data_IF_356356841949
#
_entry.id   IF_356356841949
#
_cell.length_a   1.000
_cell.length_b   1.000
_cell.length_c   1.000
_cell.angle_alpha   90.00
_cell.angle_beta   90.00
_cell.angle_gamma   90.00
#
_symmetry.space_group_name_H-M   'P 1'
#
loop_
_entity.id
_entity.type
_entity.pdbx_description
1 polymer ?
#
# COMPACT_ATOMS: atom_id res chain seq x y z
N UNK A 1 13.13 -59.25 -72.27
CA UNK A 1 12.36 -57.87 -72.73
C UNK A 1 13.55 -56.85 -71.83
N UNK A 2 14.05 -56.31 -71.95
CA UNK A 2 14.13 -54.91 -72.25
C UNK A 2 13.39 -53.61 -71.22
N UNK A 3 14.65 -52.78 -70.49
CA UNK A 3 15.75 -52.40 -70.61
C UNK A 3 16.37 -51.10 -70.10
N UNK A 4 17.85 -51.00 -69.62
CA UNK A 4 18.30 -50.02 -68.96
C UNK A 4 18.11 -48.71 -68.79
N UNK A 5 18.82 -48.34 -67.98
CA UNK A 5 19.51 -47.04 -67.36
C UNK A 5 19.12 -46.25 -66.51
N UNK A 6 19.67 -45.50 -65.59
CA UNK A 6 20.66 -44.16 -64.88
C UNK A 6 21.08 -44.13 -63.73
N UNK A 7 22.58 -43.64 -64.09
CA UNK A 7 23.06 -43.01 -62.53
C UNK A 7 22.39 -41.78 -62.22
N UNK A 8 22.70 -41.02 -61.15
CA UNK A 8 22.68 -40.10 -60.71
C UNK A 8 22.58 -39.70 -59.23
N UNK A 9 24.20 -39.07 -58.86
CA UNK A 9 24.86 -38.42 -57.94
C UNK A 9 24.12 -37.15 -57.67
N UNK A 10 24.13 -36.84 -56.32
CA UNK A 10 23.90 -35.47 -55.41
C UNK A 10 22.93 -35.39 -54.79
N UNK A 11 22.71 -34.89 -53.37
CA UNK A 11 22.83 -33.58 -53.06
C UNK A 11 22.82 -34.14 -51.58
N UNK A 12 24.12 -33.60 -50.69
CA UNK A 12 24.44 -33.18 -49.44
C UNK A 12 22.99 -31.83 -49.28
N UNK A 13 21.89 -32.43 -48.02
CA UNK A 13 21.30 -30.53 -47.73
C UNK A 13 20.48 -31.45 -46.50
N UNK A 14 20.54 -30.38 -45.54
CA UNK A 14 20.19 -29.86 -44.58
C UNK A 14 18.74 -30.53 -44.35
N UNK A 15 18.43 -30.72 -42.72
CA UNK A 15 17.60 -30.18 -42.22
C UNK A 15 17.86 -30.94 -40.77
N UNK A 16 18.94 -30.62 -39.91
CA UNK A 16 18.61 -30.18 -38.80
C UNK A 16 18.12 -29.11 -37.73
N UNK A 17 16.98 -28.65 -37.72
CA UNK A 17 16.45 -27.59 -36.96
C UNK A 17 16.81 -27.73 -35.77
N UNK A 18 18.32 -27.83 -35.31
CA UNK A 18 18.32 -27.01 -33.45
C UNK A 18 17.55 -25.95 -33.58
N UNK A 19 16.42 -26.22 -32.81
CA UNK A 19 15.74 -25.42 -32.15
C UNK A 19 16.89 -24.88 -31.37
N UNK A 20 17.67 -24.01 -31.38
CA UNK A 20 18.31 -22.84 -30.40
C UNK A 20 17.52 -21.99 -29.93
N UNK A 21 16.25 -22.16 -28.68
CA UNK A 21 15.53 -20.94 -28.69
C UNK A 21 16.72 -20.62 -27.85
N UNK A 22 17.07 -19.07 -28.28
CA UNK A 22 18.11 -18.40 -27.54
C UNK A 22 17.17 -18.05 -26.44
N UNK A 23 17.69 -18.22 -25.17
CA UNK A 23 17.19 -17.26 -23.54
C UNK A 23 17.88 -16.16 -24.43
N UNK A 24 17.13 -15.41 -24.84
CA UNK A 24 17.38 -13.75 -24.91
C UNK A 24 17.46 -13.45 -23.27
N UNK A 25 18.38 -13.09 -22.37
CA UNK A 25 17.77 -12.80 -21.45
C UNK A 25 16.88 -11.69 -21.61
N UNK A 26 15.76 -11.44 -20.60
CA UNK A 26 14.66 -10.18 -20.46
C UNK A 26 14.67 -8.87 -20.23
N UNK A 27 15.67 -8.73 -21.17
CA UNK A 27 16.61 -7.00 -21.01
C UNK A 27 14.94 -6.11 -21.09
N UNK A 28 13.83 -6.73 -21.68
CA UNK A 28 12.30 -5.61 -21.48
C UNK A 28 12.16 -6.09 -20.30
N UNK A 29 12.47 -6.35 -19.38
CA UNK A 29 12.13 -6.20 -17.69
C UNK A 29 12.56 -5.47 -16.67
N UNK A 30 13.83 -4.80 -17.38
CA UNK A 30 14.76 -3.95 -16.76
C UNK A 30 14.17 -2.42 -16.58
N UNK A 31 13.74 -2.04 -18.11
CA UNK A 31 13.29 -0.80 -18.31
C UNK A 31 11.55 -0.47 -17.70
N UNK A 32 11.13 -0.91 -17.24
CA UNK A 32 9.39 -0.72 -16.51
C UNK A 32 9.98 -0.33 -15.44
N UNK A 33 9.13 0.79 -14.59
CA UNK A 33 9.05 1.47 -13.59
C UNK A 33 7.53 0.87 -13.13
N UNK A 34 7.43 0.42 -12.14
CA UNK A 34 6.10 0.62 -11.41
C UNK A 34 5.91 2.17 -10.62
N UNK A 35 4.53 2.75 -10.37
CA UNK A 35 4.15 3.91 -9.72
C UNK A 35 3.00 3.67 -8.85
N UNK A 36 3.57 2.93 -7.60
CA UNK A 36 2.69 3.11 -6.27
C UNK A 36 2.49 4.29 -5.96
N UNK A 37 1.48 4.57 -5.12
CA UNK A 37 0.59 4.92 -4.24
C UNK A 37 0.01 5.09 -3.06
N UNK A 38 1.15 5.90 -1.71
CA UNK A 38 0.77 5.63 -0.36
C UNK A 38 0.00 7.01 0.29
N UNK A 39 -1.40 6.66 0.78
CA UNK A 39 -1.62 7.69 1.44
C UNK A 39 -1.97 6.88 2.96
N UNK A 40 -1.89 8.12 3.63
CA UNK A 40 -2.31 7.94 5.16
C UNK A 40 -3.39 7.89 5.41
N UNK A 41 -4.16 8.40 6.61
CA UNK A 41 -4.99 8.20 7.65
C UNK A 41 -6.42 8.76 6.31
N UNK A 42 -6.50 7.73 6.26
CA UNK A 42 -8.48 7.99 5.59
C UNK A 42 -9.06 7.60 6.61
N UNK A 43 -9.84 8.72 7.89
CA UNK A 43 -11.14 8.24 8.07
C UNK A 43 -12.22 8.94 7.18
N UNK A 44 -13.24 8.03 6.95
CA UNK A 44 -14.32 8.50 6.52
C UNK A 44 -15.73 8.89 7.12
N UNK A 45 -15.67 8.64 8.63
CA UNK A 45 -16.81 9.30 9.67
C UNK A 45 -16.96 10.38 9.48
N UNK A 46 -17.70 11.53 10.63
CA UNK A 46 -17.65 12.21 11.00
C UNK A 46 -17.55 13.66 9.81
N UNK A 47 -16.98 14.48 9.32
CA UNK A 47 -17.13 15.42 8.75
C UNK A 47 -17.09 14.86 6.76
N UNK A 48 -16.35 13.94 6.79
CA UNK A 48 -16.09 13.13 5.09
C UNK A 48 -17.26 12.32 5.70
N UNK A 49 -17.19 11.66 6.26
CA UNK A 49 -18.59 11.28 6.35
C UNK A 49 -20.32 11.41 6.27
N UNK A 50 -20.41 13.13 6.77
CA UNK A 50 -20.99 13.99 6.59
C UNK A 50 -20.88 14.50 4.88
N UNK A 51 -19.84 14.49 4.50
CA UNK A 51 -19.70 15.20 3.18
C UNK A 51 -20.53 14.20 1.69
N UNK A 52 -20.18 12.78 2.32
CA UNK A 52 -20.75 11.36 1.37
C UNK A 52 -21.92 11.40 1.11
N UNK A 53 -22.41 11.84 2.73
CA UNK A 53 -23.76 11.66 3.46
C UNK A 53 -24.87 12.81 2.09
N UNK A 54 -24.18 13.78 2.02
CA UNK A 54 -24.72 14.63 0.94
C UNK A 54 -24.44 14.56 -0.62
N UNK A 55 -24.04 13.43 -0.97
CA UNK A 55 -23.22 13.36 -2.07
C UNK A 55 -21.63 13.76 -2.99
N UNK A 56 -21.43 14.63 -1.70
CA UNK A 56 -19.89 14.93 -1.95
C UNK A 56 -18.84 14.15 -2.12
N UNK A 57 -17.47 14.17 -2.45
CA UNK A 57 -16.57 12.95 -2.89
C UNK A 57 -15.53 14.34 -1.93
N UNK A 58 -14.87 13.72 -0.62
CA UNK A 58 -13.61 13.83 -0.24
C UNK A 58 -11.95 14.17 -0.91
N UNK A 59 -12.22 12.67 -1.67
CA UNK A 59 -11.09 12.56 -2.55
C UNK A 59 -11.11 13.15 -3.93
N UNK A 60 -12.16 14.15 -4.33
CA UNK A 60 -12.31 14.57 -5.67
C UNK A 60 -11.11 15.91 -6.02
N UNK A 61 -10.08 16.51 -5.02
CA UNK A 61 -9.28 17.30 -4.97
C UNK A 61 -7.73 16.44 -5.68
N UNK A 62 -7.75 15.33 -5.46
CA UNK A 62 -6.84 14.26 -5.62
C UNK A 62 -7.10 12.96 -6.73
N UNK A 63 -8.48 13.20 -7.19
CA UNK A 63 -9.11 12.59 -8.16
C UNK A 63 -8.18 11.99 -9.48
N UNK A 64 -7.30 13.43 -10.36
CA UNK A 64 -6.66 13.20 -11.00
C UNK A 64 -5.34 12.48 -11.35
N UNK A 65 -4.40 13.21 -9.80
CA UNK A 65 -3.46 12.65 -9.00
C UNK A 65 -2.98 11.02 -8.97
N UNK A 66 -3.93 10.72 -8.06
CA UNK A 66 -4.52 9.48 -7.91
C UNK A 66 -4.71 8.54 -9.19
N UNK A 67 -5.12 8.43 -10.19
CA UNK A 67 -5.32 7.95 -10.95
C UNK A 67 -4.29 7.87 -12.07
N UNK A 68 -3.02 8.81 -12.19
CA UNK A 68 -1.86 8.41 -12.71
C UNK A 68 -0.91 7.20 -12.24
N UNK A 69 -1.15 6.73 -11.15
CA UNK A 69 -0.45 5.39 -10.30
C UNK A 69 -1.18 4.34 -10.68
N UNK A 70 -0.26 3.31 -10.56
CA UNK A 70 -0.08 2.03 -11.52
C UNK A 70 -0.94 1.45 -9.99
N UNK A 71 -1.19 1.66 -8.76
CA UNK A 71 -1.87 1.09 -7.99
C UNK A 71 -1.55 2.08 -6.80
N UNK A 72 -2.66 2.24 -5.81
CA UNK A 72 -2.87 2.85 -4.75
C UNK A 72 -3.47 2.70 -3.88
N UNK A 73 -2.56 2.33 -2.63
CA UNK A 73 -2.79 2.32 -0.92
C UNK A 73 -3.24 3.68 -0.39
N UNK A 74 -3.98 3.21 0.63
CA UNK A 74 -4.12 4.02 1.66
C UNK A 74 -4.27 3.40 3.39
N UNK A 75 -4.04 4.14 4.48
CA UNK A 75 -4.76 3.54 5.61
C UNK A 75 -5.99 3.47 6.04
N UNK A 76 -6.95 2.58 6.10
CA UNK A 76 -8.61 2.75 6.51
C UNK A 76 -8.72 2.92 7.75
N UNK A 77 -8.88 4.23 8.33
CA UNK A 77 -8.62 4.47 9.80
C UNK A 77 -10.03 4.34 10.58
N UNK A 78 -11.47 3.52 9.98
CA UNK A 78 -12.62 3.76 10.50
C UNK A 78 -13.29 2.09 9.64
N UNK A 79 -13.77 1.36 10.83
CA UNK A 79 -14.77 0.30 10.26
C UNK A 79 -16.01 0.89 9.74
N UNK A 80 -15.83 0.32 7.90
CA UNK A 80 -17.38 0.62 7.19
C UNK A 80 -18.35 -0.39 7.85
N UNK A 81 -19.29 -0.02 8.50
CA UNK A 81 -19.96 -1.23 8.94
C UNK A 81 -21.88 -0.20 9.50
N UNK A 82 -22.68 -1.18 9.46
CA UNK A 82 -23.93 -0.86 9.97
C UNK A 82 -24.33 -1.36 11.35
N UNK A 83 -23.31 -2.50 11.70
CA UNK A 83 -23.51 -3.56 12.90
C UNK A 83 -22.43 -3.07 14.20
N UNK A 84 -22.48 -3.96 14.59
CA UNK A 84 -21.50 -3.86 16.11
C UNK A 84 -21.95 -2.66 17.30
N UNK A 85 -21.30 -2.41 17.85
CA UNK A 85 -21.66 -1.61 19.26
C UNK A 85 -20.19 -1.14 19.60
N UNK A 86 -20.07 0.30 19.18
CA UNK A 86 -18.99 0.95 20.07
C UNK A 86 -18.28 0.37 21.32
N UNK A 87 -17.11 0.46 21.07
CA UNK A 87 -15.70 -0.16 22.58
C UNK A 87 -16.59 0.92 23.35
N UNK A 88 -17.09 0.39 24.67
CA UNK A 88 -17.51 1.07 26.01
C UNK A 88 -16.58 2.40 26.41
N UNK A 89 -15.00 1.73 26.28
CA UNK A 89 -13.94 2.06 27.08
C UNK A 89 -12.96 3.39 26.21
N UNK A 90 -13.19 3.26 25.12
CA UNK A 90 -12.66 4.04 23.60
C UNK A 90 -12.60 5.41 23.86
N UNK A 91 -12.27 6.47 23.76
CA UNK A 91 -12.05 7.85 23.76
C UNK A 91 -12.79 7.81 22.64
N UNK A 92 -12.33 7.44 21.49
CA UNK A 92 -12.52 7.91 20.16
C UNK A 92 -13.18 6.83 19.43
N UNK A 93 -14.48 6.32 18.86
CA UNK A 93 -14.32 5.74 17.85
C UNK A 93 -15.09 6.13 16.97
N UNK A 94 -14.56 5.27 15.74
CA UNK A 94 -15.26 5.55 14.30
C UNK A 94 -16.05 5.16 13.61
N UNK A 95 -17.70 5.43 13.27
CA UNK A 95 -17.50 3.94 11.74
C UNK A 95 -18.21 4.89 10.82
N UNK A 96 -17.68 4.51 10.14
CA UNK A 96 -18.49 4.89 8.26
C UNK A 96 -19.61 4.19 7.74
N UNK A 97 -20.63 4.55 7.45
CA UNK A 97 -21.56 3.88 6.73
C UNK A 97 -20.73 3.24 5.71
N UNK A 98 -21.58 2.01 5.05
CA UNK A 98 -21.19 1.61 3.84
C UNK A 98 -21.48 2.26 2.06
N UNK A 99 -22.05 3.83 2.31
CA UNK A 99 -22.44 4.39 1.44
C UNK A 99 -20.70 5.09 0.88
N UNK A 100 -19.37 5.29 2.35
CA UNK A 100 -18.30 5.79 1.83
C UNK A 100 -17.76 5.05 0.61
N UNK A 101 -18.30 3.50 0.58
CA UNK A 101 -17.28 2.48 -0.38
C UNK A 101 -17.34 3.34 -2.03
N UNK A 102 -18.32 4.12 -2.03
CA UNK A 102 -18.45 5.03 -3.41
C UNK A 102 -17.29 5.78 -3.93
N UNK A 103 -16.46 6.25 -2.33
CA UNK A 103 -15.38 7.08 -2.67
C UNK A 103 -14.43 6.72 -3.00
N UNK A 104 -13.98 5.25 -2.04
CA UNK A 104 -12.56 4.36 -2.11
C UNK A 104 -12.55 4.28 -3.66
N UNK A 105 -13.82 3.03 -4.09
CA UNK A 105 -13.52 2.88 -5.68
C UNK A 105 -13.43 3.91 -6.80
N UNK A 106 -12.37 3.02 -6.99
CA UNK A 106 -11.75 3.85 -8.46
C UNK A 106 -10.59 5.12 -7.52
N UNK A 107 -10.16 5.36 -6.34
CA UNK A 107 -9.51 6.02 -5.68
C UNK A 107 -8.41 5.61 -5.34
N UNK A 108 -8.65 3.80 -4.42
CA UNK A 108 -7.78 3.34 -4.28
C UNK A 108 -7.83 1.75 -4.89
N UNK A 109 -7.25 1.04 -4.70
CA UNK A 109 -7.16 -0.37 -4.71
C UNK A 109 -7.01 -1.35 -3.82
N UNK A 110 -6.17 -0.57 -2.78
CA UNK A 110 -6.54 -1.17 -1.77
C UNK A 110 -6.02 -0.66 -0.54
N UNK A 111 -6.50 -0.94 0.56
CA UNK A 111 -6.54 -0.24 1.90
C UNK A 111 -6.38 -1.63 3.15
N UNK A 112 -4.64 -0.70 4.52
CA UNK A 112 -4.30 -1.44 5.45
C UNK A 112 -5.73 -1.59 6.28
N UNK A 113 -5.88 -2.34 6.94
CA UNK A 113 -6.97 -2.28 8.00
C UNK A 113 -5.94 -2.64 9.47
N UNK A 114 -4.64 -2.37 9.10
CA UNK A 114 -4.29 -2.45 10.58
C UNK A 114 -3.55 -1.36 11.01
N UNK A 115 -4.86 -0.94 12.12
CA UNK A 115 -5.10 0.04 12.87
C UNK A 115 -5.55 -0.25 13.93
N UNK A 116 -5.58 0.86 15.25
CA UNK A 116 -6.17 1.29 16.27
C UNK A 116 -7.85 0.78 16.46
N UNK A 117 -8.43 1.64 15.30
CA UNK A 117 -9.36 2.08 14.75
C UNK A 117 -10.32 1.03 14.31
N UNK A 118 -9.56 0.47 13.51
CA UNK A 118 -10.70 -0.90 12.83
C UNK A 118 -11.32 -2.04 13.92
N UNK A 119 -11.09 -2.07 14.85
CA UNK A 119 -12.14 -2.34 15.99
C UNK A 119 -13.07 -1.70 16.94
N UNK A 120 -13.31 -0.74 16.46
CA UNK A 120 -14.05 0.20 17.58
C UNK A 120 -15.21 -0.09 17.31
N UNK A 121 -15.92 -0.69 16.33
CA UNK A 121 -17.09 -1.60 16.54
C UNK A 121 -17.49 -2.85 16.86
N UNK A 122 -16.18 -3.37 16.88
CA UNK A 122 -15.70 -4.84 17.35
C UNK A 122 -16.03 -5.69 16.33
N UNK A 123 -15.44 -6.85 16.64
CA UNK A 123 -15.57 -8.15 15.38
C UNK A 123 -16.61 -7.99 14.28
N UNK A 124 -17.75 -8.02 14.97
CA UNK A 124 -19.15 -7.96 13.30
C UNK A 124 -18.56 -7.03 12.43
N UNK A 125 -18.77 -5.58 12.94
CA UNK A 125 -18.32 -4.64 12.38
C UNK A 125 -17.33 -4.87 11.34
N UNK A 126 -16.11 -5.13 11.73
CA UNK A 126 -14.89 -5.86 11.20
C UNK A 126 -14.80 -6.52 10.11
N UNK A 127 -15.65 -7.46 10.22
CA UNK A 127 -15.89 -8.78 9.66
C UNK A 127 -16.92 -8.68 8.12
N UNK A 128 -17.93 -7.20 8.53
CA UNK A 128 -18.79 -6.79 7.35
C UNK A 128 -17.66 -5.69 6.85
N UNK A 129 -16.51 -4.93 7.45
CA UNK A 129 -15.64 -3.90 6.77
C UNK A 129 -15.29 -4.84 5.97
N UNK A 130 -14.92 -6.36 5.65
CA UNK A 130 -14.17 -6.63 5.15
C UNK A 130 -14.79 -7.71 3.98
N UNK A 131 -15.73 -7.65 4.42
CA UNK A 131 -17.13 -8.40 2.85
C UNK A 131 -17.51 -7.05 2.17
N UNK A 132 -17.84 -6.35 3.01
CA UNK A 132 -17.87 -5.07 1.78
C UNK A 132 -16.85 -4.66 1.01
N UNK A 133 -15.18 -4.27 1.41
CA UNK A 133 -14.54 -3.77 0.79
C UNK A 133 -14.30 -5.26 -0.58
N UNK A 134 -14.10 -6.54 0.11
CA UNK A 134 -14.35 -7.69 -0.86
C UNK A 134 -15.50 -7.82 -1.91
N UNK A 135 -16.89 -7.30 -1.61
CA UNK A 135 -17.52 -6.97 -2.51
C UNK A 135 -17.33 -5.87 -3.49
N UNK A 136 -16.71 -4.66 -3.15
CA UNK A 136 -16.55 -3.43 -4.28
C UNK A 136 -15.26 -3.94 -4.95
N UNK A 137 -14.41 -5.27 -4.58
CA UNK A 137 -13.15 -5.16 -5.48
C UNK A 137 -12.25 -4.83 -5.22
N UNK A 138 -12.03 -3.97 -3.92
CA UNK A 138 -11.05 -2.92 -2.84
C UNK A 138 -10.23 -4.07 -2.02
N UNK A 139 -9.21 -4.10 -2.31
CA UNK A 139 -8.39 -5.18 -1.76
C UNK A 139 -7.99 -4.80 -0.17
N UNK A 140 -7.74 -5.54 0.70
CA UNK A 140 -7.60 -5.19 2.17
C UNK A 140 -6.12 -6.49 2.36
N UNK A 141 -5.70 -5.48 3.54
CA UNK A 141 -4.54 -6.39 4.09
C UNK A 141 -4.52 -5.60 5.92
N UNK A 142 -3.28 -6.48 6.41
CA UNK A 142 -3.20 -6.23 7.41
C UNK A 142 -4.50 -6.52 8.43
N UNK A 143 -5.19 -6.69 8.81
CA UNK A 143 -6.26 -7.67 9.26
C UNK A 143 -7.30 -8.67 8.11
N UNK A 144 -7.95 -9.72 9.05
CA UNK A 144 -8.03 -10.72 8.47
C UNK A 144 -8.85 -11.27 9.52
N UNK A 145 -10.14 -12.73 8.70
CA UNK A 145 -10.96 -13.56 9.73
C UNK A 145 -10.59 -14.29 11.10
N UNK A 146 -9.12 -14.26 10.87
CA UNK A 146 -8.04 -14.92 11.95
C UNK A 146 -6.39 -14.18 11.58
N UNK A 147 -5.25 -14.90 12.61
CA UNK A 147 -4.15 -14.38 12.49
C UNK A 147 -3.30 -14.95 10.70
N UNK A 148 -4.10 -15.67 10.36
CA UNK A 148 -3.07 -16.57 9.07
C UNK A 148 -3.55 -15.00 7.91
N UNK A 149 -4.69 -14.81 7.85
CA UNK A 149 -5.27 -13.60 7.34
C UNK A 149 -4.92 -12.55 7.29
N UNK A 150 -5.11 -12.01 8.52
CA UNK A 150 -4.46 -10.92 8.90
C UNK A 150 -3.13 -10.39 8.52
N UNK A 151 -1.86 -11.04 8.76
CA UNK A 151 -0.25 -11.65 8.40
C UNK A 151 -0.61 -11.48 6.71
N UNK A 152 -1.35 -12.11 6.01
CA UNK A 152 -0.97 -12.14 4.59
C UNK A 152 -0.45 -11.10 3.95
N UNK A 153 0.23 -11.15 2.79
CA UNK A 153 0.26 -10.06 2.78
C UNK A 153 -0.42 -9.37 1.03
N UNK A 154 -0.77 -8.29 0.90
CA UNK A 154 -1.07 -7.69 -0.17
C UNK A 154 -0.16 -8.18 -1.53
N UNK A 155 -0.53 -9.09 -2.26
CA UNK A 155 -0.03 -9.14 -3.68
C UNK A 155 -0.03 -8.30 -4.56
N UNK A 156 0.66 -7.31 -5.00
CA UNK A 156 0.38 -6.53 -6.08
C UNK A 156 1.80 -7.32 -7.33
N UNK A 157 0.54 -8.11 -8.30
CA UNK A 157 1.53 -8.40 -9.42
C UNK A 157 1.28 -7.42 -10.71
N UNK A 158 2.33 -6.73 -11.17
CA UNK A 158 2.29 -5.71 -12.66
C UNK A 158 3.21 -5.74 -12.80
N UNK A 159 3.48 -5.58 -14.08
CA UNK A 159 4.52 -5.42 -15.12
C UNK A 159 5.92 -6.25 -15.11
N UNK A 160 5.43 -7.72 -14.36
CA UNK A 160 6.65 -8.53 -14.41
C UNK A 160 7.09 -8.92 -13.08
N UNK A 161 6.33 -7.15 -11.94
CA UNK A 161 7.14 -7.13 -11.03
C UNK A 161 5.94 -8.08 -10.02
N UNK A 162 6.34 -8.90 -8.88
CA UNK A 162 5.71 -9.10 -7.74
C UNK A 162 6.13 -8.49 -6.39
N UNK A 163 4.77 -7.95 -5.70
CA UNK A 163 5.33 -6.83 -4.53
C UNK A 163 4.35 -7.24 -3.42
N UNK A 164 4.92 -7.65 -2.21
CA UNK A 164 4.30 -7.74 -0.94
C UNK A 164 3.99 -6.91 -0.27
N UNK A 165 3.05 -6.07 -0.02
CA UNK A 165 2.33 -4.64 1.01
C UNK A 165 1.94 -5.76 2.30
N UNK A 166 2.92 -5.82 3.57
CA UNK A 166 2.29 -6.08 4.60
C UNK A 166 1.79 -5.58 5.84
N UNK A 167 0.71 -5.33 6.23
CA UNK A 167 0.28 -4.38 7.01
C UNK A 167 0.28 -4.29 9.06
N UNK A 168 0.93 -3.44 9.52
CA UNK A 168 1.13 -3.82 11.33
C UNK A 168 0.56 -2.65 11.78
N UNK A 169 0.02 -2.67 13.28
CA UNK A 169 -0.32 -2.25 14.03
C UNK A 169 0.68 -2.12 15.25
N UNK A 170 0.79 -1.17 15.86
CA UNK A 170 1.53 -0.97 17.09
C UNK A 170 0.75 -0.17 18.23
N UNK A 171 -0.03 0.42 18.04
CA UNK A 171 -0.75 1.20 18.72
C UNK A 171 -1.85 0.31 19.41
N UNK A 172 -2.28 1.28 20.51
CA UNK A 172 -3.18 0.49 21.52
C UNK A 172 -4.55 0.64 20.71
N UNK A 173 -5.63 0.29 21.44
CA UNK A 173 -5.57 -1.40 21.82
C UNK A 173 -5.17 -2.64 21.52
N UNK A 174 -3.67 -3.27 21.79
CA UNK A 174 -4.08 -5.02 21.59
C UNK A 174 -4.98 -5.47 21.93
N UNK A 175 -6.12 -5.48 22.04
CA UNK A 175 -6.88 -6.15 22.52
C UNK A 175 -7.55 -6.83 20.95
N UNK A 176 -7.61 -6.01 19.95
CA UNK A 176 -8.30 -6.15 18.75
C UNK A 176 -7.36 -6.91 17.93
N UNK A 177 -6.23 -7.41 18.80
CA UNK A 177 -5.39 -8.78 17.51
C UNK A 177 -5.84 -9.43 16.97
N UNK A 178 -5.78 -10.01 16.05
CA UNK A 178 -5.73 -11.32 15.34
C UNK A 178 -5.50 -12.62 16.54
N UNK A 179 -6.27 -13.80 16.03
CA UNK A 179 -5.72 -14.96 16.92
C UNK A 179 -6.04 -16.02 15.65
N UNK A 180 -5.72 -16.68 15.84
CA UNK A 180 -5.52 -18.50 15.64
C UNK A 180 -7.40 -18.81 15.00
N UNK A 181 -8.23 -18.24 15.08
CA UNK A 181 -9.50 -18.65 14.85
C UNK A 181 -10.73 -17.58 15.26
N UNK A 182 -10.16 -16.26 15.54
CA UNK A 182 -10.95 -14.61 15.48
C UNK A 182 -10.31 -13.88 14.26
N UNK A 183 -11.48 -12.65 14.26
CA UNK A 183 -10.75 -11.69 13.63
C UNK A 183 -10.21 -10.91 14.21
N UNK A 184 -9.29 -10.23 13.66
CA UNK A 184 -8.87 -8.97 14.22
C UNK A 184 -7.69 -8.36 12.72
N UNK A 185 -6.87 -7.55 13.81
CA UNK A 185 -5.46 -6.78 12.88
C UNK A 185 -4.45 -7.44 12.94
N UNK A 186 -3.17 -7.76 12.09
CA UNK A 186 -2.33 -7.73 12.81
C UNK A 186 -1.17 -6.81 13.63
N UNK A 187 -1.21 -7.51 14.35
CA UNK A 187 -0.43 -6.63 15.75
C UNK A 187 0.99 -6.95 15.40
N UNK A 188 1.95 -5.94 15.27
CA UNK A 188 3.24 -5.85 15.37
C UNK A 188 4.12 -6.64 16.55
N UNK A 189 4.86 -7.52 15.84
CA UNK A 189 6.27 -8.19 16.69
C UNK A 189 7.13 -8.53 15.72
N UNK A 190 7.92 -8.16 16.51
CA UNK A 190 9.17 -7.90 15.53
C UNK A 190 9.56 -9.33 14.57
N UNK A 191 9.39 -10.80 15.93
CA UNK A 191 9.87 -11.43 15.01
C UNK A 191 8.58 -12.43 13.97
N UNK A 192 7.35 -11.98 14.24
CA UNK A 192 6.30 -12.31 13.56
C UNK A 192 6.17 -11.33 11.78
N UNK A 193 6.96 -10.05 12.13
CA UNK A 193 7.35 -9.43 11.05
C UNK A 193 8.45 -9.75 10.29
N UNK A 194 9.57 -9.92 10.97
CA UNK A 194 10.63 -10.79 10.34
C UNK A 194 10.50 -12.26 9.64
N UNK A 195 9.11 -12.86 10.14
CA UNK A 195 9.05 -13.99 9.65
C UNK A 195 8.51 -13.87 8.18
N UNK A 196 6.88 -13.28 8.36
CA UNK A 196 6.57 -12.57 7.15
C UNK A 196 7.32 -11.99 6.30
N UNK A 197 8.11 -11.09 6.37
CA UNK A 197 8.89 -10.72 5.11
C UNK A 197 10.19 -11.80 4.83
N UNK A 198 10.26 -12.84 5.37
CA UNK A 198 11.14 -13.86 4.99
C UNK A 198 10.05 -14.78 3.96
N UNK A 199 8.98 -14.85 4.29
CA UNK A 199 7.65 -15.58 4.19
C UNK A 199 7.08 -15.21 2.44
N UNK A 200 7.23 -13.91 2.73
CA UNK A 200 6.93 -13.09 1.45
C UNK A 200 7.92 -13.64 0.37
N UNK A 201 9.24 -13.34 0.71
CA UNK A 201 10.53 -13.65 -0.23
C UNK A 201 10.40 -15.22 -0.83
N UNK A 202 10.40 -15.80 0.16
CA UNK A 202 10.51 -17.66 -0.17
C UNK A 202 9.01 -17.58 -1.12
N UNK A 203 8.20 -17.20 -0.79
CA UNK A 203 6.97 -16.84 -2.34
C UNK A 203 6.91 -15.89 -2.95
N UNK A 204 8.30 -15.84 -3.74
CA UNK A 204 9.00 -15.35 -4.91
C UNK A 204 8.56 -13.50 -4.99
N UNK A 205 8.42 -12.47 -3.84
CA UNK A 205 8.26 -11.14 -4.07
C UNK A 205 9.71 -10.75 -4.18
N UNK A 206 9.67 -9.94 -5.32
CA UNK A 206 10.43 -8.88 -5.77
C UNK A 206 10.92 -8.12 -4.95
N UNK A 207 10.07 -7.42 -4.10
CA UNK A 207 9.93 -6.48 -3.35
C UNK A 207 8.91 -6.62 -1.98
N UNK A 208 9.02 -6.44 -0.33
CA UNK A 208 8.25 -6.49 -0.06
C UNK A 208 8.47 -5.14 0.65
N UNK A 209 6.98 -4.38 1.58
CA UNK A 209 6.91 -2.97 1.51
C UNK A 209 5.74 -3.34 3.56
N UNK A 210 6.97 -3.03 3.99
CA UNK A 210 5.72 -3.12 5.44
C UNK A 210 5.22 -1.69 5.39
N UNK A 211 3.48 -1.88 5.92
CA UNK A 211 2.83 -0.54 6.34
C UNK A 211 2.55 0.29 7.38
N UNK A 212 2.99 0.83 8.20
CA UNK A 212 3.33 0.46 9.76
C UNK A 212 2.10 1.48 10.39
N UNK A 213 1.43 1.71 11.30
CA UNK A 213 0.62 2.20 12.28
C UNK A 213 0.85 1.84 13.64
N UNK A 214 2.14 2.99 13.91
CA UNK A 214 2.66 3.24 15.03
C UNK A 214 2.90 4.34 15.27
N UNK A 215 3.08 4.37 16.88
CA UNK A 215 3.20 5.58 17.66
C UNK A 215 4.24 6.51 17.83
N UNK A 216 5.37 5.84 17.94
CA UNK A 216 6.93 6.41 18.42
C UNK A 216 7.78 5.93 17.60
N UNK A 217 8.76 6.96 17.41
CA UNK A 217 9.98 6.70 16.53
C UNK A 217 10.74 5.77 17.33
N UNK A 218 10.48 4.65 17.14
CA UNK A 218 10.80 3.38 17.67
C UNK A 218 11.41 2.04 16.99
N UNK A 219 12.35 2.24 16.28
CA UNK A 219 13.24 1.07 16.13
C UNK A 219 13.24 0.97 14.66
N UNK A 220 14.08 1.58 13.69
CA UNK A 220 13.73 0.75 12.12
C UNK A 220 13.30 -0.32 12.48
N UNK A 221 12.42 -1.00 11.63
CA UNK A 221 12.28 -2.62 11.10
C UNK A 221 13.91 -2.91 10.47
N UNK A 222 14.85 -2.71 11.07
CA UNK A 222 16.03 -3.07 10.90
C UNK A 222 16.76 -4.36 9.98
N UNK A 223 15.43 -5.03 9.28
CA UNK A 223 15.76 -5.79 8.31
C UNK A 223 15.96 -5.07 7.13
N UNK A 224 17.54 -5.21 6.54
CA UNK A 224 18.06 -4.91 5.62
C UNK A 224 17.20 -5.11 3.79
N UNK A 225 16.07 -5.95 3.93
CA UNK A 225 15.33 -6.54 3.12
C UNK A 225 14.27 -5.93 2.73
N UNK A 226 13.17 -5.28 3.38
CA UNK A 226 12.26 -4.48 2.98
C UNK A 226 12.99 -3.22 1.95
N UNK A 227 11.95 -3.43 0.91
CA UNK A 227 11.78 -1.93 0.01
C UNK A 227 11.67 -0.60 0.28
N UNK A 228 10.84 -0.85 1.13
CA UNK A 228 10.92 0.56 1.81
C UNK A 228 9.69 0.25 2.50
N UNK A 229 9.85 1.03 3.77
CA UNK A 229 9.13 0.83 4.66
C UNK A 229 7.87 2.16 4.48
N UNK A 230 6.84 2.06 5.04
CA UNK A 230 5.79 3.36 4.92
C UNK A 230 5.49 3.47 6.25
N UNK A 231 4.91 4.36 7.12
CA UNK A 231 4.21 4.77 8.58
C UNK A 231 3.41 5.58 8.21
N UNK A 232 2.48 5.44 9.44
CA UNK A 232 1.50 6.56 9.38
C UNK A 232 0.77 6.40 11.03
N UNK A 233 -0.53 6.76 11.35
CA UNK A 233 -0.85 6.75 12.81
C UNK A 233 -0.60 8.24 13.87
N UNK A 234 0.47 8.91 14.23
CA UNK A 234 0.97 9.93 14.71
C UNK A 234 0.18 11.32 14.48
N UNK A 235 -0.63 11.08 13.17
CA UNK A 235 -2.20 12.46 12.72
C UNK A 235 -1.30 13.22 12.19
N UNK A 236 0.57 13.49 12.04
CA UNK A 236 1.05 14.39 11.74
C UNK A 236 2.08 13.59 10.91
N UNK A 237 2.48 14.20 9.52
CA UNK A 237 4.32 14.23 8.75
C UNK A 237 5.62 13.58 9.85
N UNK A 238 5.79 12.72 9.82
CA UNK A 238 7.22 12.71 10.78
C UNK A 238 8.37 12.83 9.48
N UNK A 239 9.67 12.64 10.17
CA UNK A 239 10.90 12.31 9.09
C UNK A 239 11.17 11.33 8.50
N UNK A 240 11.51 11.37 7.52
CA UNK A 240 12.63 10.45 6.66
C UNK A 240 13.61 10.09 6.50
N UNK A 241 14.09 8.17 6.65
CA UNK A 241 15.27 8.39 6.54
C UNK A 241 15.84 7.56 5.63
N UNK A 242 17.05 7.54 5.23
CA UNK A 242 17.83 6.44 4.32
C UNK A 242 18.34 5.49 5.11
N UNK A 243 18.11 4.40 5.18
CA UNK A 243 18.48 3.03 5.92
C UNK A 243 19.07 2.19 4.86
N UNK A 244 20.49 2.38 5.14
CA UNK A 244 21.22 1.15 4.00
C UNK A 244 20.49 1.34 2.28
N UNK A 245 20.27 2.55 2.06
CA UNK A 245 19.99 3.33 0.45
C UNK A 245 18.38 2.71 -0.01
N UNK A 246 17.84 2.27 1.33
CA UNK A 246 16.08 2.66 1.32
C UNK A 246 15.55 3.43 1.97
N UNK A 247 14.26 4.24 1.92
CA UNK A 247 13.29 5.12 2.23
C UNK A 247 13.15 4.25 3.38
N UNK A 248 12.75 4.85 4.37
CA UNK A 248 12.10 4.73 5.35
C UNK A 248 11.28 5.49 5.89
N UNK A 249 9.93 5.80 5.60
CA UNK A 249 8.68 7.22 5.57
C UNK A 249 7.87 7.05 7.33
N UNK A 250 8.62 7.82 8.16
CA UNK A 250 7.63 7.56 9.30
C UNK A 250 6.50 7.79 9.65
N UNK A 251 6.32 8.68 9.06
CA UNK A 251 4.90 9.03 9.03
C UNK A 251 4.30 9.82 7.80
N UNK A 252 3.57 9.01 7.15
CA UNK A 252 2.23 9.71 6.24
C UNK A 252 1.34 11.05 6.73
N UNK A 253 1.41 11.44 8.17
CA UNK A 253 0.15 11.60 8.60
C UNK A 253 -1.19 11.59 7.88
N UNK A 254 -2.36 12.21 8.32
CA UNK A 254 -3.69 12.32 7.61
C UNK A 254 -3.62 12.43 6.36
N UNK A 255 -4.60 11.97 6.16
CA UNK A 255 -5.18 12.23 4.17
C UNK A 255 -6.26 12.62 4.16
N UNK A 256 -7.35 12.07 4.89
CA UNK A 256 -9.03 12.64 5.03
C UNK A 256 -9.23 12.27 6.30
N UNK A 257 -8.94 13.09 7.07
CA UNK A 257 -9.61 13.77 8.32
C UNK A 257 -9.94 14.97 9.01
N UNK A 258 -10.86 14.91 9.71
CA UNK A 258 -11.49 16.21 10.48
C UNK A 258 -11.10 16.08 11.72
N UNK A 259 -11.68 16.74 12.89
CA UNK A 259 -11.72 17.07 14.46
C UNK A 259 -9.98 17.61 14.79
N UNK A 260 -9.52 18.01 14.06
CA UNK A 260 -7.77 18.68 14.15
C UNK A 260 -8.10 20.22 14.36
N UNK A 261 -7.04 21.00 14.85
CA UNK A 261 -7.05 21.86 15.31
C UNK A 261 -5.81 22.48 14.81
N UNK A 262 -4.28 21.97 14.98
CA UNK A 262 -3.42 22.48 14.63
C UNK A 262 -3.02 21.91 13.08
N UNK A 263 -2.05 22.89 12.16
CA UNK A 263 -1.76 22.86 11.15
C UNK A 263 -0.94 21.50 10.88
N UNK A 264 -0.45 21.39 11.97
CA UNK A 264 0.54 20.01 11.30
C UNK A 264 -0.25 18.18 11.62
N UNK A 265 -1.64 17.98 12.34
CA UNK A 265 -2.60 17.35 12.01
C UNK A 265 -3.47 17.32 10.74
N UNK A 266 -3.67 18.76 10.55
CA UNK A 266 -4.28 18.89 9.00
C UNK A 266 -3.13 18.94 7.82
N UNK A 267 -1.99 18.04 8.11
CA UNK A 267 -1.38 18.19 7.24
C UNK A 267 -0.08 16.65 7.13
N UNK A 268 -0.84 16.02 5.53
CA UNK A 268 -0.17 14.89 5.16
C UNK A 268 0.20 14.66 3.89
N UNK A 269 1.29 13.75 3.79
CA UNK A 269 1.97 13.29 2.75
C UNK A 269 0.91 12.35 1.89
N UNK A 270 0.77 12.56 0.66
CA UNK A 270 0.70 11.58 -0.47
C UNK A 270 2.44 11.25 -1.18
N UNK A 271 2.71 9.79 -0.74
CA UNK A 271 3.97 9.39 -1.05
C UNK A 271 3.47 8.47 -2.47
N UNK A 272 4.74 9.22 -3.41
CA UNK A 272 5.20 8.33 -4.65
C UNK A 272 6.02 7.43 -4.88
N UNK A 273 5.79 6.11 -4.92
CA UNK A 273 6.93 5.26 -4.89
C UNK A 273 6.85 4.64 -6.39
N UNK A 274 8.52 4.78 -7.15
CA UNK A 274 8.80 4.00 -8.41
C UNK A 274 9.47 3.08 -8.19
N UNK A 275 9.30 2.18 -8.57
CA UNK A 275 9.84 0.28 -8.33
C UNK A 275 10.58 -0.25 -9.61
N UNK A 276 11.10 -0.63 -9.58
CA UNK A 276 11.50 -1.87 -10.55
C UNK A 276 11.40 -3.17 -9.84
N UNK A 277 12.82 -4.01 -10.74
CA UNK A 277 12.84 -5.46 -9.98
C UNK A 277 13.84 -5.02 -8.53
N UNK A 278 15.09 -4.28 -8.83
CA UNK A 278 16.06 -3.81 -8.14
C UNK A 278 15.83 -2.75 -6.81
N UNK A 279 14.20 -2.25 -6.98
CA UNK A 279 14.16 -1.93 -5.89
C UNK A 279 13.06 -0.04 -5.99
N UNK A 280 13.99 0.65 -4.98
CA UNK A 280 12.93 1.92 -4.83
C UNK A 280 13.87 2.55 -6.26
N UNK A 281 13.32 3.20 -7.25
CA UNK A 281 14.22 4.09 -8.30
C UNK A 281 14.03 5.29 -7.76
N UNK A 282 13.18 5.75 -7.42
CA UNK A 282 12.66 7.40 -6.71
C UNK A 282 11.63 7.45 -6.11
N UNK A 283 11.18 8.05 -4.75
CA UNK A 283 9.98 8.68 -4.13
C UNK A 283 10.18 9.80 -4.47
N UNK A 284 9.21 10.60 -3.55
CA UNK A 284 8.80 12.11 -3.54
C UNK A 284 7.33 12.32 -2.62
N UNK A 285 7.16 13.41 -2.40
CA UNK A 285 5.85 13.15 -1.28
C UNK A 285 5.09 14.32 -1.60
N UNK A 286 3.64 14.47 -1.50
CA UNK A 286 3.48 15.89 -2.21
C UNK A 286 2.36 16.40 -0.90
N UNK A 287 3.07 17.28 -0.89
CA UNK A 287 1.59 17.98 0.57
C UNK A 287 0.13 17.92 0.69
N UNK A 288 -0.54 16.68 1.04
CA UNK A 288 -1.99 17.26 1.22
C UNK A 288 -2.88 18.39 2.60
N UNK A 289 -3.37 19.10 2.44
CA UNK A 289 -3.65 19.86 3.28
C UNK A 289 -5.54 19.93 3.52
N UNK A 290 -5.75 19.26 4.94
CA UNK A 290 -6.97 18.97 4.60
C UNK A 290 -7.77 20.62 5.11
N UNK A 291 -8.84 20.52 4.88
CA UNK A 291 -9.77 21.68 5.04
C UNK A 291 -10.56 21.23 6.58
N UNK A 292 -11.92 21.86 7.16
CA UNK A 292 -12.45 21.77 7.91
C UNK A 292 -13.11 20.58 7.76
N UNK A 293 -13.66 20.20 7.05
CA UNK A 293 -14.29 18.69 6.33
C UNK A 293 -13.33 17.69 6.16
N UNK A 294 -12.58 18.23 6.28
CA UNK A 294 -11.40 16.86 6.32
C UNK A 294 -11.11 16.23 5.11
N UNK A 295 -11.27 17.12 4.43
CA UNK A 295 -11.02 16.90 3.01
C UNK A 295 -9.84 17.41 2.14
N UNK A 296 -8.93 16.83 1.57
CA UNK A 296 -7.60 16.99 1.45
C UNK A 296 -7.54 18.30 0.10
N UNK A 297 -6.60 18.77 0.02
CA UNK A 297 -6.08 19.07 -1.15
C UNK A 297 -5.06 19.81 -1.31
N UNK A 298 -4.28 19.72 -2.72
CA UNK A 298 -2.70 19.25 -3.30
C UNK A 298 -2.00 20.54 -2.97
N UNK A 299 -1.62 20.77 -2.35
CA UNK A 299 -0.57 21.91 -1.94
C UNK A 299 1.06 21.98 -2.71
N UNK A 300 0.71 22.40 -4.20
CA UNK A 300 1.59 22.43 -5.55
C UNK A 300 2.34 23.92 -5.05
N UNK A 301 3.74 23.48 -5.00
CA UNK A 301 4.48 24.20 -4.89
C UNK A 301 5.38 23.78 -3.12
N UNK A 302 4.92 23.22 -2.63
CA UNK A 302 5.43 22.80 -1.56
C UNK A 302 7.20 21.75 -1.67
N UNK A 303 7.87 22.16 -0.68
CA UNK A 303 8.97 21.25 -0.76
C UNK A 303 8.48 20.09 0.63
N UNK A 304 8.66 19.66 -0.27
CA UNK A 304 8.29 17.97 0.71
C UNK A 304 9.60 17.06 0.91
N UNK A 305 9.80 15.76 1.42
CA UNK A 305 10.92 14.70 1.56
C UNK A 305 10.63 13.96 -0.25
N UNK A 306 11.76 14.03 -0.68
CA UNK A 306 12.28 13.31 -2.05
C UNK A 306 13.88 12.53 -1.58
N UNK A 307 13.58 11.60 -2.88
CA UNK A 307 15.67 10.98 -2.91
C UNK A 307 14.93 9.90 -3.79
N UNK A 308 16.38 9.83 -4.31
CA UNK A 308 16.13 8.47 -5.44
C UNK A 308 17.54 7.34 -5.47
N UNK A 309 17.39 6.79 -5.84
CA UNK A 309 18.22 5.74 -6.33
C UNK A 309 19.76 5.77 -5.72
N UNK A 310 20.62 5.17 -4.90
CA UNK A 310 22.14 5.56 -4.96
C UNK A 310 22.43 6.61 -3.95
N UNK A 311 21.12 7.60 -3.49
CA UNK A 311 21.36 9.06 -2.79
C UNK A 311 21.40 8.39 -1.23
N UNK A 312 22.07 8.89 -0.13
CA UNK A 312 22.07 8.85 0.79
C UNK A 312 21.32 9.79 1.68
N UNK A 313 21.10 10.32 1.43
CA UNK A 313 20.67 11.66 1.96
C UNK A 313 18.96 12.18 1.54
N UNK A 314 18.18 12.55 2.68
CA UNK A 314 16.62 12.65 1.89
C UNK A 314 17.03 14.18 1.83
N UNK A 315 16.19 14.57 0.41
CA UNK A 315 16.00 16.17 -0.24
C UNK A 315 14.91 16.64 0.16
N UNK A 316 14.36 17.73 0.01
CA UNK A 316 13.31 18.29 0.14
C UNK A 316 13.31 19.13 -1.53
N UNK A 317 11.98 18.20 -2.31
CA UNK A 317 12.17 18.62 -3.85
C UNK A 317 10.39 19.49 -4.15
N UNK A 318 10.37 19.73 -4.73
CA UNK A 318 8.99 20.58 -5.59
C UNK A 318 8.51 19.88 -6.10
N UNK A 319 7.34 19.10 -5.93
CA UNK A 319 6.22 18.36 -6.43
C UNK A 319 6.48 19.37 -8.05
N UNK A 320 7.26 18.94 -8.85
CA UNK A 320 6.87 19.49 -10.02
C UNK A 320 5.71 18.59 -11.20
N UNK A 321 5.73 17.58 -11.24
CA UNK A 321 5.77 16.44 -12.14
C UNK A 321 4.30 15.61 -11.43
N UNK A 322 3.63 15.94 -10.36
CA UNK A 322 2.44 14.77 -10.36
C UNK A 322 1.15 15.20 -11.00
#
# INVERSE_FOLDING_TARGET
>A
MSGRISLGAALAGQFFLLLLALLLPDEARADRSLTLLFAGDVMLDDGPGRLIARGGDPLAPFAAILARADYRIANLETPIAESGRAHPNKIFTFRSRPEVLRVLQGRFDAVSLANNHSGDYGQSAFLETIALLDAQGVGHFGGGRDLAEAHAPLWIVRDGLKIAVLGYNEYKPRSFEAGAGWPGIAWSEDSQVLADIRAARADGADLVIPFMHWGWEGMPLADARAAAVVGGHPHVTQDVEIHRGRPIIYSLGNFVFDGFERREEKTGWLLRLRLDAEGVVAWDTLEARMDADGTPHPVLGARTPCGRRGGREVRACTASDW
#
